data_IF_729532815606
#
_entry.id   IF_729532815606
#
_cell.length_a   1.000
_cell.length_b   1.000
_cell.length_c   1.000
_cell.angle_alpha   90.00
_cell.angle_beta   90.00
_cell.angle_gamma   90.00
#
_symmetry.space_group_name_H-M   'P 1'
#
loop_
_entity.id
_entity.type
_entity.pdbx_description
1 polymer ?
#
# COMPACT_ATOMS: atom_id res chain seq x y z
N UNK A 1 9.46 -18.54 49.43
CA UNK A 1 8.35 -17.63 48.65
C UNK A 1 9.35 -16.92 47.29
N UNK A 2 9.44 -17.21 46.39
CA UNK A 2 10.54 -17.32 45.24
C UNK A 2 9.29 -16.44 44.33
N UNK A 3 10.02 -14.67 44.59
CA UNK A 3 8.94 -13.65 43.30
C UNK A 3 9.57 -14.12 42.04
N UNK A 4 8.70 -14.43 41.17
CA UNK A 4 8.92 -14.55 39.54
C UNK A 4 9.19 -13.02 39.43
N UNK A 5 10.61 -13.22 38.43
CA UNK A 5 10.83 -11.95 37.82
C UNK A 5 10.43 -12.01 36.31
N UNK A 6 9.31 -10.89 36.61
CA UNK A 6 8.48 -10.73 34.90
C UNK A 6 9.64 -10.05 34.45
N UNK A 7 10.37 -10.66 33.03
CA UNK A 7 11.03 -10.45 31.73
C UNK A 7 9.90 -8.94 31.42
N UNK A 8 10.34 -7.80 31.46
CA UNK A 8 9.83 -7.12 30.63
C UNK A 8 10.59 -7.23 29.33
N UNK A 9 9.94 -7.54 28.07
CA UNK A 9 10.16 -7.51 26.57
C UNK A 9 10.04 -6.04 26.55
N UNK A 10 11.11 -5.47 26.14
CA UNK A 10 11.16 -4.24 25.61
C UNK A 10 10.42 -4.01 24.46
N UNK A 11 9.51 -3.43 24.49
CA UNK A 11 8.96 -3.18 22.72
C UNK A 11 9.49 -2.02 22.43
N UNK A 12 10.76 -1.80 21.59
CA UNK A 12 11.58 -1.19 20.82
C UNK A 12 9.87 -0.67 19.93
N UNK A 13 9.51 0.79 20.55
CA UNK A 13 8.84 1.47 19.45
C UNK A 13 9.83 2.01 18.53
N UNK A 14 10.07 0.97 17.24
CA UNK A 14 10.48 2.08 15.99
C UNK A 14 9.54 2.90 15.54
N UNK A 15 9.64 4.07 15.87
CA UNK A 15 9.26 4.92 15.13
C UNK A 15 9.54 5.21 13.63
N UNK A 16 8.64 4.54 13.15
CA UNK A 16 8.54 4.64 11.63
C UNK A 16 8.15 6.36 10.85
N UNK A 17 9.22 7.08 11.17
CA UNK A 17 9.28 8.07 10.50
C UNK A 17 8.66 7.97 9.08
N UNK A 18 7.63 8.10 8.47
CA UNK A 18 6.79 8.55 7.10
C UNK A 18 7.58 9.38 6.41
N UNK A 19 8.00 9.88 5.29
CA UNK A 19 8.66 11.02 5.11
C UNK A 19 7.18 11.62 4.43
N UNK A 20 7.07 12.98 4.68
CA UNK A 20 5.89 13.60 3.77
C UNK A 20 5.93 13.30 2.24
N UNK A 21 7.18 13.39 1.51
CA UNK A 21 6.95 13.12 0.50
C UNK A 21 6.67 11.64 -0.16
N UNK A 22 6.94 10.58 0.45
CA UNK A 22 6.50 9.18 0.51
C UNK A 22 4.85 9.22 0.23
N UNK A 23 4.51 9.79 1.22
CA UNK A 23 3.09 10.23 1.53
C UNK A 23 2.74 10.84 0.21
N UNK A 24 3.20 11.67 -0.16
CA UNK A 24 2.69 12.57 -1.62
C UNK A 24 2.55 11.89 -2.62
N UNK A 25 3.60 10.85 -3.07
CA UNK A 25 3.67 10.02 -4.20
C UNK A 25 2.80 8.80 -3.76
N UNK A 26 2.51 8.83 -2.89
CA UNK A 26 1.22 7.69 -2.39
C UNK A 26 0.18 8.01 -2.88
N UNK A 27 -0.52 9.12 -2.10
CA UNK A 27 -1.51 9.57 -2.36
C UNK A 27 -2.06 9.80 -4.33
N UNK A 28 -1.09 9.98 -4.64
CA UNK A 28 -0.92 10.29 -6.30
C UNK A 28 -1.30 9.10 -6.91
N UNK A 29 -0.54 7.83 -6.50
CA UNK A 29 -0.31 6.77 -6.96
C UNK A 29 -1.72 5.43 -6.40
N UNK A 30 -2.52 6.49 -5.23
CA UNK A 30 -3.79 6.14 -5.27
C UNK A 30 -5.06 6.41 -5.52
N UNK A 31 -4.66 7.83 -5.84
CA UNK A 31 -5.52 8.86 -7.06
C UNK A 31 -5.73 7.92 -8.64
N UNK A 32 -4.42 7.77 -9.14
CA UNK A 32 -4.46 7.11 -10.44
C UNK A 32 -5.38 5.57 -10.33
N UNK A 33 -5.05 5.25 -9.10
CA UNK A 33 -5.44 3.72 -9.02
C UNK A 33 -6.98 3.90 -8.99
N UNK A 34 -7.86 4.87 -8.17
CA UNK A 34 -9.49 5.53 -8.12
C UNK A 34 -9.74 5.89 -9.97
N UNK A 35 -8.69 6.57 -10.51
CA UNK A 35 -9.32 6.27 -11.75
C UNK A 35 -9.28 5.42 -12.58
N UNK A 36 -8.32 4.49 -12.69
CA UNK A 36 -8.36 3.75 -13.23
C UNK A 36 -9.34 2.24 -12.96
N UNK A 37 -10.00 2.33 -11.38
CA UNK A 37 -10.73 1.46 -11.17
C UNK A 37 -12.35 2.25 -11.36
N UNK A 38 -12.36 3.41 -11.50
CA UNK A 38 -13.78 3.81 -12.39
C UNK A 38 -13.74 4.08 -14.24
N UNK A 39 -12.55 3.89 -14.49
CA UNK A 39 -12.48 3.43 -15.74
C UNK A 39 -12.59 1.75 -16.05
N UNK A 40 -12.87 1.08 -15.18
CA UNK A 40 -12.97 -0.15 -14.95
C UNK A 40 -11.72 -1.05 -15.61
N UNK A 41 -10.69 -0.34 -15.71
CA UNK A 41 -9.49 -0.90 -16.31
C UNK A 41 -8.51 -1.57 -15.38
N UNK A 42 -9.33 -1.53 -14.17
CA UNK A 42 -8.84 -2.27 -13.29
C UNK A 42 -10.18 -2.67 -12.35
N UNK A 43 -10.23 -3.73 -11.52
CA UNK A 43 -11.55 -4.32 -10.08
C UNK A 43 -11.12 -3.79 -9.31
N UNK A 44 -9.67 -3.69 -8.72
CA UNK A 44 -9.85 -3.67 -7.06
C UNK A 44 -8.36 -2.98 -6.93
N UNK A 45 -8.11 -2.62 -5.85
CA UNK A 45 -6.73 -1.98 -5.49
C UNK A 45 -7.04 -1.76 -3.45
N UNK A 46 -5.77 -2.01 -2.94
CA UNK A 46 -5.97 -1.74 -1.43
C UNK A 46 -4.37 -1.16 -0.70
N UNK A 47 -4.63 -1.78 0.04
CA UNK A 47 -3.38 -0.88 1.00
C UNK A 47 -2.62 -2.07 1.68
N UNK A 48 -1.50 -3.22 2.13
CA UNK A 48 -1.04 -3.60 3.26
C UNK A 48 0.13 -3.24 3.59
N UNK A 49 0.20 -3.01 4.65
CA UNK A 49 1.54 -2.60 5.85
C UNK A 49 2.22 -1.91 4.27
N UNK A 50 1.90 -0.71 3.94
CA UNK A 50 2.60 0.59 3.30
C UNK A 50 2.57 0.41 2.38
N UNK A 51 2.57 -1.19 1.70
CA UNK A 51 2.89 -1.23 -0.05
C UNK A 51 0.85 -0.91 -0.21
N UNK A 52 0.69 -1.04 -1.57
CA UNK A 52 -0.05 -0.52 -2.57
C UNK A 52 -0.19 -2.17 -3.19
N UNK A 53 -1.50 -2.69 -3.66
CA UNK A 53 -1.70 -3.56 -4.38
C UNK A 53 -2.91 -3.44 -5.15
N UNK A 54 -3.29 -3.51 -6.46
CA UNK A 54 -4.16 -4.12 -7.51
C UNK A 54 -4.24 -5.07 -7.88
N UNK A 55 -5.75 -5.54 -8.80
CA UNK A 55 -6.17 -6.39 -9.30
C UNK A 55 -6.76 -6.25 -10.61
N UNK A 56 -6.63 -6.48 -11.67
CA UNK A 56 -7.09 -6.00 -13.17
C UNK A 56 -8.77 -6.73 -13.24
N UNK A 57 -8.57 -7.84 -12.41
CA UNK A 57 -10.10 -8.74 -12.65
C UNK A 57 -9.72 -9.38 -11.38
N UNK A 58 -11.17 -9.79 -10.74
CA UNK A 58 -11.57 -10.54 -9.84
C UNK A 58 -10.78 -11.59 -9.53
N UNK A 59 -10.15 -12.14 -10.48
CA UNK A 59 -9.56 -13.76 -10.39
C UNK A 59 -8.32 -13.23 -10.82
N UNK A 60 -7.64 -12.14 -11.31
CA UNK A 60 -6.22 -12.13 -11.32
C UNK A 60 -5.43 -11.80 -10.23
N UNK A 61 -4.25 -12.33 -10.45
CA UNK A 61 -3.03 -12.06 -9.86
C UNK A 61 -3.24 -10.67 -9.08
N UNK A 62 -2.86 -10.91 -7.81
CA UNK A 62 -2.54 -9.38 -7.23
C UNK A 62 -1.63 -9.02 -8.02
N UNK A 63 -1.23 -7.32 -8.61
CA UNK A 63 -0.21 -6.60 -8.65
C UNK A 63 0.60 -5.67 -7.51
N UNK A 64 1.74 -5.76 -7.07
CA UNK A 64 2.51 -5.15 -6.34
C UNK A 64 2.68 -3.69 -6.86
N UNK A 65 2.48 -2.72 -6.65
CA UNK A 65 2.97 -1.02 -7.22
C UNK A 65 3.93 -0.48 -6.21
N UNK A 66 5.27 -0.71 -7.55
CA UNK A 66 6.65 -0.39 -7.16
C UNK A 66 6.91 1.28 -7.67
N UNK A 67 6.44 1.49 -8.61
CA UNK A 67 6.18 2.59 -9.38
C UNK A 67 4.78 3.08 -10.28
N UNK A 68 4.53 4.19 -10.90
CA UNK A 68 3.62 4.61 -11.80
C UNK A 68 4.18 3.74 -12.96
N UNK A 69 5.32 3.39 -13.03
CA UNK A 69 5.06 2.57 -14.57
C UNK A 69 4.12 1.20 -14.04
N UNK A 70 3.81 0.81 -13.41
CA UNK A 70 3.51 -0.27 -12.89
C UNK A 70 1.87 -0.30 -12.89
N UNK A 71 1.45 0.95 -13.06
CA UNK A 71 -0.17 1.45 -13.30
C UNK A 71 -0.23 1.89 -14.67
N UNK A 72 0.77 2.75 -15.16
CA UNK A 72 0.99 3.69 -16.32
C UNK A 72 -0.61 2.49 -17.40
N UNK A 73 -0.33 1.56 -18.10
CA UNK A 73 -1.28 0.79 -18.81
C UNK A 73 -2.56 0.91 -18.62
N UNK A 74 -2.76 1.23 -17.07
CA UNK A 74 -4.58 0.93 -16.26
C UNK A 74 -5.04 2.18 -16.48
N UNK A 75 -4.02 3.25 -16.39
CA UNK A 75 -4.79 4.89 -15.74
C UNK A 75 -4.98 5.27 -17.78
N UNK A 76 -6.08 5.31 -17.72
CA UNK A 76 -6.76 6.54 -18.94
C UNK A 76 -6.00 7.65 -19.18
N UNK A 77 -5.00 8.04 -19.95
CA UNK A 77 -4.86 9.31 -20.77
C UNK A 77 -5.83 9.60 -21.31
N UNK A 78 -6.35 10.90 -20.66
CA UNK A 78 -6.89 11.71 -21.30
C UNK A 78 -6.18 12.99 -22.38
#
# INVERSE_FOLDING_TARGET
MSKTALKNHRSGTFNVFISEDLTTQRQKLIGELSRARKAKSIASYWTNDGRIFFKVTMESAKVFVKSYDDIAPYVPHS
#
